data_IF_401543149870
#
_entry.id   IF_401543149870
#
_cell.length_a   1.000
_cell.length_b   1.000
_cell.length_c   1.000
_cell.angle_alpha   90.00
_cell.angle_beta   90.00
_cell.angle_gamma   90.00
#
_symmetry.space_group_name_H-M   'P 1'
#
loop_
_entity.id
_entity.type
_entity.pdbx_description
1 polymer ?
#
# COMPACT_ATOMS: atom_id res chain seq x y z
N UNK A 1 3.69 -16.74 9.93
CA UNK A 1 3.07 -17.28 11.37
C UNK A 1 4.32 -17.84 11.99
N UNK A 2 3.77 -18.32 13.20
CA UNK A 2 4.88 -18.94 14.09
C UNK A 2 4.20 -20.28 13.72
N UNK A 3 5.47 -21.58 14.22
CA UNK A 3 5.21 -23.25 13.58
C UNK A 3 4.14 -23.33 14.71
N UNK A 4 3.23 -24.01 14.39
CA UNK A 4 2.45 -24.90 15.28
C UNK A 4 3.19 -26.17 15.41
N UNK A 5 3.38 -26.55 16.67
CA UNK A 5 4.13 -28.39 16.75
C UNK A 5 3.15 -29.21 15.34
N UNK A 6 3.83 -30.10 15.22
CA UNK A 6 2.77 -31.21 14.98
C UNK A 6 2.60 -32.37 16.11
N UNK A 7 1.35 -32.41 15.55
CA UNK A 7 0.67 -32.78 16.97
C UNK A 7 0.70 -34.68 16.88
N UNK A 8 1.34 -35.03 15.86
CA UNK A 8 1.80 -36.75 15.85
C UNK A 8 3.15 -36.85 15.78
N UNK A 9 3.64 -38.07 16.98
CA UNK A 9 4.83 -38.51 16.52
C UNK A 9 5.66 -38.61 14.89
N UNK A 10 6.79 -38.31 15.06
CA UNK A 10 7.36 -37.97 13.90
C UNK A 10 7.15 -37.51 12.93
N UNK A 11 6.22 -36.16 13.00
CA UNK A 11 5.39 -35.01 11.76
C UNK A 11 6.35 -33.77 11.83
N UNK A 12 6.65 -33.77 10.91
CA UNK A 12 7.72 -32.12 10.24
C UNK A 12 6.41 -31.16 10.31
N UNK A 13 6.40 -30.10 10.88
CA UNK A 13 5.65 -28.86 10.79
C UNK A 13 6.43 -27.50 10.51
N UNK A 14 6.09 -27.38 9.33
CA UNK A 14 6.78 -25.57 8.97
C UNK A 14 6.09 -24.80 8.50
N UNK A 15 6.04 -23.48 8.60
CA UNK A 15 5.43 -22.60 7.95
C UNK A 15 6.22 -21.74 6.96
N UNK A 16 6.07 -21.62 5.71
CA UNK A 16 6.70 -21.48 4.61
C UNK A 16 5.92 -20.13 4.22
N UNK A 17 6.54 -18.72 3.79
CA UNK A 17 6.00 -17.46 3.36
C UNK A 17 6.42 -17.47 1.62
N UNK A 18 5.21 -17.55 1.03
CA UNK A 18 5.35 -17.59 -0.61
C UNK A 18 4.75 -16.47 -1.01
N UNK A 19 5.06 -15.89 -2.47
CA UNK A 19 4.39 -15.05 -3.15
C UNK A 19 2.68 -15.21 -3.11
N UNK A 20 2.52 -13.82 -3.52
CA UNK A 20 0.51 -14.33 -3.48
C UNK A 20 0.56 -14.07 -4.61
N UNK A 21 1.23 -12.98 -5.70
CA UNK A 21 0.76 -13.24 -7.34
C UNK A 21 0.73 -11.89 -7.30
N UNK A 22 -0.20 -11.14 -7.88
CA UNK A 22 -0.27 -9.62 -8.16
C UNK A 22 -1.41 -8.88 -7.15
N UNK A 23 -0.29 -7.88 -6.87
CA UNK A 23 -0.89 -7.06 -5.86
C UNK A 23 -1.39 -5.31 -6.72
N UNK A 24 -2.39 -5.26 -6.21
CA UNK A 24 -3.03 -3.68 -6.57
C UNK A 24 -2.39 -3.16 -5.64
N UNK A 25 -1.28 -1.85 -5.97
CA UNK A 25 -1.77 -1.05 -5.02
C UNK A 25 -1.73 0.34 -5.74
N UNK A 26 -2.71 1.44 -4.47
CA UNK A 26 -3.09 2.52 -5.11
C UNK A 26 -2.70 3.66 -4.00
N UNK A 27 -2.35 4.49 -4.58
CA UNK A 27 -1.92 5.57 -3.66
C UNK A 27 -1.98 7.39 -3.79
N UNK A 28 -1.57 8.11 -2.96
CA UNK A 28 -2.48 9.27 -2.65
C UNK A 28 -0.97 10.24 -3.14
N UNK A 29 -1.04 11.62 -3.16
CA UNK A 29 -0.88 12.51 -3.56
C UNK A 29 0.68 12.94 -2.72
N UNK A 30 0.29 12.98 -1.34
CA UNK A 30 0.68 13.95 -0.07
C UNK A 30 2.20 13.36 -0.03
N UNK A 31 2.49 12.21 -0.05
CA UNK A 31 3.94 11.76 0.26
C UNK A 31 4.43 10.99 -0.91
N UNK A 32 4.40 11.19 -2.20
CA UNK A 32 4.92 11.06 -3.48
C UNK A 32 5.73 10.45 -3.81
N UNK A 33 6.82 10.36 -3.10
CA UNK A 33 8.23 9.39 -3.32
C UNK A 33 7.89 7.84 -2.27
N UNK A 34 7.44 8.25 -0.70
CA UNK A 34 8.02 7.40 0.43
C UNK A 34 6.59 6.60 0.18
N UNK A 35 5.34 6.79 -0.61
CA UNK A 35 4.07 6.34 -0.40
C UNK A 35 4.28 5.28 -1.53
N UNK A 36 5.00 5.94 -2.93
CA UNK A 36 5.09 4.78 -4.04
C UNK A 36 6.05 3.90 -3.54
N UNK A 37 7.23 3.90 -2.79
CA UNK A 37 8.36 2.85 -2.91
C UNK A 37 8.05 2.03 -1.63
N UNK A 38 6.50 2.74 -0.93
CA UNK A 38 6.21 1.57 0.30
C UNK A 38 5.15 0.74 -0.59
N UNK A 39 4.70 1.28 -1.30
CA UNK A 39 3.43 0.56 -2.42
C UNK A 39 4.14 -0.62 -3.31
N UNK A 40 5.18 -0.10 -3.58
CA UNK A 40 6.03 -0.89 -4.93
C UNK A 40 6.99 -1.92 -4.70
N UNK A 41 7.86 -1.41 -3.29
CA UNK A 41 9.18 -2.54 -3.09
C UNK A 41 8.65 -3.06 -2.02
N UNK A 42 7.99 -3.40 -1.33
CA UNK A 42 7.28 -4.06 -0.39
C UNK A 42 7.01 -5.25 -0.88
N UNK A 43 5.49 -5.30 -1.75
CA UNK A 43 4.95 -6.51 -2.59
C UNK A 43 6.51 -7.11 -3.63
N UNK A 44 6.92 -6.25 -4.47
CA UNK A 44 8.35 -6.91 -5.02
C UNK A 44 9.54 -7.85 -4.21
N UNK A 45 9.36 -7.37 -3.13
CA UNK A 45 10.49 -7.45 -2.21
C UNK A 45 9.94 -9.06 -1.82
N UNK A 46 9.05 -9.36 -1.46
CA UNK A 46 7.58 -10.56 -1.06
C UNK A 46 7.66 -11.36 -2.77
N UNK A 47 8.31 -11.05 -3.56
CA UNK A 47 7.37 -11.74 -4.68
C UNK A 47 7.27 -11.91 -5.82
N UNK A 48 6.37 -10.24 -5.56
CA UNK A 48 5.01 -10.11 -6.13
C UNK A 48 5.26 -9.63 -7.79
N UNK A 49 4.25 -9.25 -8.15
CA UNK A 49 4.08 -8.19 -9.31
C UNK A 49 3.02 -7.36 -8.46
N UNK A 50 3.26 -6.21 -9.49
CA UNK A 50 2.40 -5.02 -8.75
C UNK A 50 1.86 -4.24 -9.76
N UNK A 51 0.59 -4.24 -9.76
CA UNK A 51 -0.58 -2.92 -10.56
C UNK A 51 -0.37 -1.64 -9.77
N UNK A 52 0.49 -0.69 -10.33
CA UNK A 52 0.65 0.71 -8.93
C UNK A 52 -0.79 1.47 -9.73
N UNK A 53 -1.49 2.03 -9.19
CA UNK A 53 -2.21 2.76 -9.77
C UNK A 53 -1.79 4.49 -9.02
N UNK A 54 -0.97 5.12 -9.74
CA UNK A 54 -0.53 6.54 -9.09
C UNK A 54 -1.82 7.64 -9.02
N UNK A 55 -2.07 8.59 -8.34
CA UNK A 55 -2.59 9.64 -7.95
C UNK A 55 -2.80 10.57 -9.61
N UNK A 56 -3.99 10.90 -9.72
CA UNK A 56 -4.33 11.72 -10.85
C UNK A 56 -3.49 13.30 -10.65
N UNK A 57 -3.45 13.82 -9.65
CA UNK A 57 -2.73 15.01 -8.84
C UNK A 57 -1.04 14.85 -8.81
N UNK A 58 -0.63 13.89 -8.81
CA UNK A 58 1.05 13.48 -8.95
C UNK A 58 1.18 12.47 -10.00
N UNK A 59 1.16 12.54 -11.00
CA UNK A 59 1.14 11.29 -11.72
C UNK A 59 2.60 11.40 -12.36
N UNK A 60 3.53 12.60 -12.62
CA UNK A 60 5.10 12.40 -13.12
C UNK A 60 5.79 11.44 -12.27
N UNK A 61 5.90 11.88 -10.54
CA UNK A 61 6.55 11.51 -9.09
C UNK A 61 7.00 9.90 -9.53
N UNK A 62 5.26 9.47 -9.47
CA UNK A 62 5.22 7.80 -9.76
C UNK A 62 6.13 7.53 -11.03
N UNK A 63 5.76 7.93 -12.49
CA UNK A 63 6.62 7.41 -12.89
C UNK A 63 7.77 7.05 -13.30
N UNK A 64 8.59 8.69 -12.70
CA UNK A 64 9.81 8.35 -12.29
C UNK A 64 10.56 7.53 -11.95
N UNK A 65 9.71 6.94 -10.38
CA UNK A 65 10.20 6.26 -10.05
C UNK A 65 9.81 4.49 -10.74
N UNK A 66 8.79 4.24 -11.22
CA UNK A 66 8.46 3.13 -12.24
C UNK A 66 9.85 3.13 -13.66
N UNK A 67 9.92 4.40 -14.10
CA UNK A 67 11.02 4.33 -15.18
C UNK A 67 12.30 4.20 -14.26
N UNK A 68 13.10 4.37 -13.24
CA UNK A 68 14.00 4.27 -12.13
C UNK A 68 14.39 2.69 -11.92
N UNK A 69 13.24 2.33 -12.03
CA UNK A 69 12.96 0.65 -11.70
C UNK A 69 13.44 -0.37 -13.00
N UNK A 70 12.65 0.15 -13.86
CA UNK A 70 12.76 -0.38 -15.04
C UNK A 70 14.50 -0.52 -15.70
N UNK A 71 15.32 0.98 -15.39
CA UNK A 71 16.30 1.10 -15.70
C UNK A 71 17.47 0.65 -14.85
N UNK A 72 16.65 -0.05 -13.77
CA UNK A 72 17.56 -0.97 -12.84
C UNK A 72 17.68 -2.43 -13.18
N UNK A 73 17.08 -2.55 -13.95
CA UNK A 73 16.31 -4.28 -14.72
C UNK A 73 15.56 -5.00 -14.28
N UNK A 74 14.68 -4.18 -13.57
CA UNK A 74 13.27 -4.83 -13.41
C UNK A 74 12.24 -5.79 -14.49
N UNK A 75 12.41 -7.28 -14.40
CA UNK A 75 11.87 -7.52 -15.74
C UNK A 75 10.82 -7.46 -15.80
N UNK A 76 10.01 -6.96 -17.05
CA UNK A 76 8.94 -6.62 -17.78
C UNK A 76 7.87 -7.65 -17.31
N UNK A 77 6.62 -6.41 -16.94
CA UNK A 77 5.47 -6.81 -16.12
C UNK A 77 5.46 -7.11 -14.86
N UNK A 78 6.61 -7.02 -14.27
CA UNK A 78 7.06 -7.31 -12.72
C UNK A 78 5.75 -5.98 -11.75
N UNK A 79 6.22 -4.68 -12.42
CA UNK A 79 5.82 -3.38 -12.11
C UNK A 79 5.10 -2.86 -13.43
N UNK A 80 3.70 -2.46 -13.28
CA UNK A 80 2.86 -1.93 -14.47
C UNK A 80 2.18 -0.62 -13.63
N UNK A 81 2.56 0.05 -13.96
CA UNK A 81 2.28 1.95 -13.85
C UNK A 81 0.77 1.60 -14.50
N UNK A 82 -0.26 2.47 -13.65
CA UNK A 82 -0.99 3.13 -14.40
C UNK A 82 -1.82 4.46 -13.86
N UNK A 83 -2.67 5.18 -14.94
CA UNK A 83 -2.95 6.41 -14.57
C UNK A 83 -4.67 6.55 -15.27
N UNK A 84 -4.86 7.28 -14.99
CA UNK A 84 -6.57 7.42 -15.01
C UNK A 84 -7.00 8.96 -14.91
N UNK A 85 -8.47 9.29 -15.79
CA UNK A 85 -8.88 10.17 -14.77
C UNK A 85 -9.50 10.47 -13.82
N UNK A 86 -9.75 11.43 -12.77
CA UNK A 86 -10.70 11.24 -11.61
C UNK A 86 -12.05 10.64 -11.61
N UNK A 87 -12.72 10.75 -12.92
CA UNK A 87 -13.79 10.57 -13.39
C UNK A 87 -14.13 9.00 -13.42
N UNK A 88 -13.09 8.25 -14.05
CA UNK A 88 -13.31 7.33 -14.27
C UNK A 88 -12.63 6.17 -13.18
N UNK A 89 -11.74 6.51 -12.37
CA UNK A 89 -10.76 6.20 -11.26
C UNK A 89 -12.44 4.71 -10.46
N UNK A 90 -13.58 5.72 -10.00
CA UNK A 90 -13.89 3.95 -9.51
C UNK A 90 -14.47 2.97 -10.46
N UNK A 91 -14.85 2.97 -11.51
CA UNK A 91 -14.51 2.11 -12.47
C UNK A 91 -13.19 1.29 -13.18
N UNK A 92 -11.98 2.47 -13.06
CA UNK A 92 -11.00 0.94 -13.04
C UNK A 92 -10.70 0.56 -11.93
N UNK A 93 -10.91 1.32 -10.83
CA UNK A 93 -10.38 0.60 -9.42
C UNK A 93 -11.21 -0.72 -9.28
N UNK A 94 -12.59 -0.57 -9.37
CA UNK A 94 -13.74 -1.64 -9.64
C UNK A 94 -12.91 -2.91 -10.60
N UNK A 95 -12.71 -2.52 -11.53
CA UNK A 95 -11.82 -3.70 -12.67
C UNK A 95 -10.77 -4.46 -12.12
N UNK A 96 -9.68 -3.82 -11.62
CA UNK A 96 -9.11 -4.03 -11.47
C UNK A 96 -8.93 -4.91 -9.80
N UNK A 97 -9.91 -4.38 -9.12
CA UNK A 97 -10.51 -5.48 -8.20
C UNK A 97 -10.87 -6.35 -8.28
N UNK A 98 -12.08 -6.54 -9.46
CA UNK A 98 -12.89 -7.92 -9.57
C UNK A 98 -11.72 -8.93 -10.56
N UNK A 99 -10.77 -8.11 -10.99
CA UNK A 99 -9.83 -8.87 -11.83
C UNK A 99 -9.26 -10.33 -11.33
N UNK A 100 -9.00 -11.20 -11.92
CA UNK A 100 -8.90 -12.88 -11.33
C UNK A 100 -7.68 -12.85 -10.74
N UNK A 101 -6.76 -12.02 -11.39
CA UNK A 101 -4.68 -12.15 -11.05
C UNK A 101 -4.88 -11.22 -10.30
N UNK A 102 -5.84 -10.29 -9.80
CA UNK A 102 -5.52 -9.67 -8.63
C UNK A 102 -5.29 -10.44 -7.27
N UNK A 103 -4.38 -10.55 -6.53
CA UNK A 103 -4.67 -10.91 -4.71
C UNK A 103 -4.96 -10.23 -3.89
N UNK A 104 -3.99 -9.59 -4.25
CA UNK A 104 -4.32 -8.69 -2.78
C UNK A 104 -4.23 -7.16 -3.29
N UNK A 105 -4.39 -6.00 -2.46
CA UNK A 105 -4.57 -4.47 -2.70
C UNK A 105 -4.54 -4.05 -1.43
N UNK A 106 -3.11 -3.38 -1.72
CA UNK A 106 -3.42 -2.18 -0.77
C UNK A 106 -3.55 -0.62 -0.70
N UNK A 107 -4.10 0.34 -0.42
CA UNK A 107 -4.76 1.34 -0.10
C UNK A 107 -4.00 1.82 0.84
N UNK A 108 -3.63 3.35 0.30
CA UNK A 108 -3.72 4.90 1.13
C UNK A 108 -4.22 6.06 1.03
N UNK A 109 -5.43 6.63 1.15
CA UNK A 109 -5.85 7.66 1.10
C UNK A 109 -6.76 7.67 2.31
N UNK A 110 -8.21 8.59 1.72
CA UNK A 110 -9.14 9.27 2.47
C UNK A 110 -10.09 7.53 2.95
N UNK A 111 -10.65 7.75 4.42
CA UNK A 111 -11.73 6.58 5.20
C UNK A 111 -12.91 6.21 4.35
N UNK A 112 -13.00 7.05 3.53
CA UNK A 112 -14.54 7.44 3.02
C UNK A 112 -14.56 6.03 1.79
N UNK A 113 -12.91 6.30 0.99
CA UNK A 113 -12.50 5.61 -0.35
C UNK A 113 -11.91 4.42 0.15
N UNK A 114 -11.58 4.44 1.15
CA UNK A 114 -10.75 2.80 1.89
C UNK A 114 -11.83 1.99 1.79
N UNK A 115 -13.21 2.28 2.74
CA UNK A 115 -14.55 1.77 3.12
C UNK A 115 -15.15 1.17 1.65
N UNK A 116 -15.31 1.86 0.23
CA UNK A 116 -15.39 1.37 -0.91
C UNK A 116 -14.60 0.66 -1.47
N UNK A 117 -13.55 0.72 -1.25
CA UNK A 117 -12.77 -0.21 -2.03
C UNK A 117 -12.42 -2.04 -0.91
N UNK A 118 -12.47 -1.52 0.42
CA UNK A 118 -13.22 -2.75 1.31
C UNK A 118 -14.29 -3.73 0.95
N UNK A 119 -14.93 -3.22 0.72
CA UNK A 119 -16.33 -3.51 0.40
C UNK A 119 -16.40 -4.04 -1.05
N UNK A 120 -15.46 -3.91 -2.60
CA UNK A 120 -15.54 -4.42 -3.54
C UNK A 120 -14.77 -5.50 -3.00
N UNK A 121 -13.65 -5.53 -2.77
CA UNK A 121 -12.90 -6.30 -2.13
C UNK A 121 -13.31 -7.75 -1.97
N UNK A 122 -13.87 -7.48 -0.76
CA UNK A 122 -14.73 -8.30 0.20
C UNK A 122 -15.89 -9.29 -1.17
N UNK A 123 -16.46 -8.69 -2.06
CA UNK A 123 -17.19 -9.75 -3.17
C UNK A 123 -16.18 -10.75 -3.91
N UNK A 124 -15.19 -10.44 -3.28
CA UNK A 124 -14.22 -11.38 -4.18
C UNK A 124 -13.49 -11.98 -2.88
N UNK A 125 -13.68 -11.91 -1.60
CA UNK A 125 -12.67 -12.74 -0.71
C UNK A 125 -11.35 -12.00 -0.94
N UNK A 126 -10.87 -10.71 -1.12
CA UNK A 126 -9.46 -9.97 -1.74
C UNK A 126 -9.18 -9.35 -0.25
N UNK A 127 -8.19 -10.06 0.44
CA UNK A 127 -7.41 -8.98 1.60
C UNK A 127 -7.04 -7.41 0.98
N UNK A 128 -7.42 -6.90 2.09
CA UNK A 128 -7.10 -5.53 1.87
C UNK A 128 -5.79 -5.00 2.89
N UNK A 129 -4.99 -4.09 2.66
CA UNK A 129 -3.79 -3.40 3.41
C UNK A 129 -4.33 -1.74 3.51
N UNK A 130 -4.97 -1.36 4.68
CA UNK A 130 -5.50 0.26 4.43
C UNK A 130 -5.10 0.96 4.94
N UNK A 131 -4.74 2.13 4.66
CA UNK A 131 -3.71 3.40 5.17
C UNK A 131 -4.79 4.81 5.27
N UNK A 132 -5.65 4.63 6.26
CA UNK A 132 -6.73 5.16 6.00
C UNK A 132 -6.94 6.85 6.64
N UNK A 133 -5.86 7.61 6.64
CA UNK A 133 -5.53 9.09 7.03
C UNK A 133 -5.96 9.10 8.86
N UNK A 134 -6.44 10.28 9.36
CA UNK A 134 -6.64 10.14 10.45
C UNK A 134 -6.11 11.64 11.22
N UNK A 135 -6.34 11.46 12.70
CA UNK A 135 -6.25 12.87 13.52
C UNK A 135 -5.74 12.37 14.60
N UNK A 136 -4.16 12.82 14.43
CA UNK A 136 -3.28 12.48 15.27
C UNK A 136 -3.15 13.41 16.39
N UNK A 137 -3.53 13.05 17.50
CA UNK A 137 -3.33 14.09 18.97
C UNK A 137 -2.07 13.80 19.15
N UNK A 138 -1.15 15.04 20.02
CA UNK A 138 -0.06 15.31 20.32
C UNK A 138 -0.63 15.79 21.47
N UNK A 139 -0.26 14.55 22.88
CA UNK A 139 -0.77 14.66 24.26
C UNK A 139 0.67 15.81 25.20
N UNK A 140 0.59 16.76 25.23
CA UNK A 140 1.48 17.39 26.51
C UNK A 140 1.23 17.14 28.58
N UNK A 141 1.91 16.29 28.66
CA UNK A 141 1.50 16.10 30.16
C UNK A 141 2.36 17.23 30.91
N UNK A 142 1.74 17.17 32.86
CA UNK A 142 2.39 18.53 33.23
C UNK A 142 3.98 18.11 33.93
N UNK A 143 4.60 17.33 33.49
CA UNK A 143 5.94 17.02 33.23
C UNK A 143 6.53 17.38 32.52
N UNK A 144 6.24 17.48 30.95
CA UNK A 144 6.45 17.35 29.53
C UNK A 144 7.21 18.50 29.70
N UNK A 145 8.88 18.06 29.09
CA UNK A 145 9.54 19.94 27.99
C UNK A 145 8.66 20.25 27.09
N UNK A 146 8.26 21.34 27.47
CA UNK A 146 7.23 22.16 26.87
C UNK A 146 7.84 22.78 25.53
N UNK A 147 9.23 22.84 25.62
CA UNK A 147 9.94 23.69 24.65
C UNK A 147 10.69 22.55 23.71
N UNK A 148 10.12 21.24 24.14
CA UNK A 148 10.56 19.92 23.12
C UNK A 148 8.81 19.75 22.14
N UNK A 149 8.03 20.20 23.39
CA UNK A 149 6.61 19.83 22.55
C UNK A 149 5.92 20.68 21.48
N UNK A 150 6.46 22.54 22.10
CA UNK A 150 5.89 22.71 20.83
C UNK A 150 6.90 22.83 19.48
N UNK A 151 8.12 22.41 19.82
CA UNK A 151 9.35 22.52 18.66
C UNK A 151 8.95 20.85 17.99
N UNK A 152 8.10 19.71 18.55
CA UNK A 152 7.81 18.67 17.88
C UNK A 152 6.13 19.71 16.85
N UNK A 153 5.52 20.23 17.53
CA UNK A 153 3.88 20.45 16.98
C UNK A 153 4.54 21.42 15.84
N UNK A 154 5.17 22.15 15.60
CA UNK A 154 5.36 23.09 14.71
C UNK A 154 6.24 22.28 13.40
N UNK A 155 6.93 21.07 13.67
CA UNK A 155 7.46 20.20 12.82
C UNK A 155 6.19 19.18 12.06
N UNK A 156 5.63 18.82 13.25
CA UNK A 156 4.62 17.96 12.57
C UNK A 156 3.67 18.90 12.16
N UNK A 157 2.82 20.16 11.40
CA UNK A 157 2.26 21.02 11.10
C UNK A 157 2.84 21.07 9.52
N UNK A 158 4.09 21.63 9.31
CA UNK A 158 4.65 21.59 8.28
C UNK A 158 5.05 20.80 7.16
N UNK A 159 4.59 19.52 7.53
CA UNK A 159 4.43 18.67 6.47
C UNK A 159 3.00 18.13 6.03
#
# INVERSE_FOLDING_TARGET
GENISADKPGGLSMTIRQPVGVVLSIFPWNGPVVLAARAIAYPLACGNSVVFRASETSPKTPALIAEALVEAGLPAGVLNLLTNDPNDAPDVINALIAHKSVRRVNFTGFTKVGRIIAEKAARHLKRCLLELGGKAPLVVLEDADIDAAVMQQIRAKDV
#
